data_IF_913149698968
#
_entry.id   IF_913149698968
#
_cell.length_a   1.000
_cell.length_b   1.000
_cell.length_c   1.000
_cell.angle_alpha   90.00
_cell.angle_beta   90.00
_cell.angle_gamma   90.00
#
_symmetry.space_group_name_H-M   'P 1'
#
loop_
_entity.id
_entity.type
_entity.pdbx_description
1 polymer ?
#
# COMPACT_ATOMS: atom_id res chain seq x y z
N UNK A 1 10.72 -5.19 36.90
CA UNK A 1 10.74 -5.10 35.84
C UNK A 1 9.94 -4.46 35.21
N UNK A 2 9.65 -3.56 34.29
CA UNK A 2 8.74 -2.99 33.41
C UNK A 2 8.23 -4.74 32.65
N UNK A 3 6.83 -4.76 33.17
CA UNK A 3 6.00 -5.92 31.96
C UNK A 3 5.89 -5.41 31.08
N UNK A 4 6.85 -6.32 29.95
CA UNK A 4 7.47 -6.05 28.28
C UNK A 4 5.89 -6.61 27.34
N UNK A 5 4.63 -7.48 28.50
CA UNK A 5 3.97 -7.96 27.72
C UNK A 5 2.71 -6.90 27.23
N UNK A 6 2.14 -5.77 27.31
CA UNK A 6 1.26 -4.76 27.05
C UNK A 6 1.98 -4.23 25.48
N UNK A 7 2.93 -4.58 24.84
CA UNK A 7 4.02 -4.02 24.52
C UNK A 7 3.75 -5.15 22.77
N UNK A 8 3.89 -6.60 23.81
CA UNK A 8 3.49 -7.31 22.54
C UNK A 8 1.84 -7.67 22.52
N UNK A 9 0.81 -7.77 22.88
CA UNK A 9 -0.70 -7.12 22.98
C UNK A 9 -0.60 -6.09 21.91
N UNK A 10 -0.34 -5.00 22.20
CA UNK A 10 -0.46 -4.13 21.41
C UNK A 10 -0.15 -3.85 20.00
N UNK A 11 1.38 -4.56 19.84
CA UNK A 11 1.51 -4.92 18.50
C UNK A 11 0.92 -5.69 17.10
N UNK A 12 0.00 -7.05 18.22
CA UNK A 12 -0.88 -7.95 17.86
C UNK A 12 -2.24 -7.06 17.30
N UNK A 13 -3.06 -6.30 18.22
CA UNK A 13 -4.00 -5.93 17.97
C UNK A 13 -3.76 -4.48 16.86
N UNK A 14 -2.50 -4.39 16.52
CA UNK A 14 -1.94 -3.44 15.14
C UNK A 14 -1.36 -3.87 14.39
N UNK A 15 -1.01 -5.73 14.33
CA UNK A 15 -0.78 -6.57 13.03
C UNK A 15 -2.28 -7.23 13.11
N UNK A 16 -3.22 -7.61 13.82
CA UNK A 16 -4.69 -7.77 13.13
C UNK A 16 -5.49 -6.89 12.89
N UNK A 17 -5.47 -5.58 13.27
CA UNK A 17 -6.12 -4.58 12.47
C UNK A 17 -5.53 -4.74 11.09
N UNK A 18 -3.85 -3.91 10.30
CA UNK A 18 -3.27 -4.08 9.41
C UNK A 18 -3.95 -5.14 8.55
N UNK A 19 -3.58 -6.19 9.12
CA UNK A 19 -3.81 -7.08 8.37
C UNK A 19 -5.20 -7.55 7.55
N UNK A 20 -6.33 -7.18 8.15
CA UNK A 20 -7.74 -7.37 8.26
C UNK A 20 -7.88 -6.38 7.39
N UNK A 21 -7.40 -5.21 7.23
CA UNK A 21 -7.09 -4.05 5.84
C UNK A 21 -6.58 -4.30 5.02
N UNK A 22 -5.70 -4.81 5.03
CA UNK A 22 -4.90 -5.33 3.69
C UNK A 22 -5.36 -6.46 3.18
N UNK A 23 -5.84 -7.36 3.72
CA UNK A 23 -6.18 -8.94 3.68
C UNK A 23 -7.34 -8.70 2.63
N UNK A 24 -8.13 -8.06 2.67
CA UNK A 24 -9.73 -7.12 2.17
C UNK A 24 -8.96 -6.75 0.45
N UNK A 25 -7.88 -5.54 0.75
CA UNK A 25 -7.57 -5.06 -0.55
C UNK A 25 -6.62 -5.85 -1.51
N UNK A 26 -5.82 -7.03 -1.26
CA UNK A 26 -5.60 -7.83 -1.91
C UNK A 26 -6.69 -8.78 -3.05
N UNK A 27 -8.14 -8.56 -1.85
CA UNK A 27 -9.26 -9.88 -2.76
C UNK A 27 -9.34 -8.60 -3.56
N UNK A 28 -9.68 -7.19 -3.37
CA UNK A 28 -10.28 -6.29 -4.53
C UNK A 28 -9.17 -5.90 -5.11
N UNK A 29 -7.75 -6.02 -4.76
CA UNK A 29 -6.62 -5.93 -6.07
C UNK A 29 -6.54 -7.27 -7.26
N UNK A 30 -7.22 -7.95 -7.01
CA UNK A 30 -7.48 -9.21 -7.44
C UNK A 30 -8.51 -9.58 -8.98
N UNK A 31 -9.43 -8.99 -8.13
CA UNK A 31 -10.63 -8.46 -9.44
C UNK A 31 -10.34 -7.60 -10.11
N UNK A 32 -9.67 -6.54 -9.57
CA UNK A 32 -9.59 -5.30 -10.63
C UNK A 32 -8.28 -5.63 -11.37
N UNK A 33 -7.12 -6.47 -11.36
CA UNK A 33 -6.28 -7.11 -11.92
C UNK A 33 -6.57 -7.54 -12.90
N UNK A 34 -7.48 -8.63 -12.92
CA UNK A 34 -8.11 -9.42 -14.12
C UNK A 34 -9.02 -8.22 -15.09
N UNK A 35 -9.76 -7.51 -14.63
CA UNK A 35 -10.27 -6.12 -15.08
C UNK A 35 -9.44 -5.38 -15.85
N UNK A 36 -8.23 -4.84 -15.61
CA UNK A 36 -7.19 -4.24 -16.39
C UNK A 36 -6.41 -4.85 -17.50
N UNK A 37 -5.99 -6.24 -17.10
CA UNK A 37 -5.59 -7.14 -18.33
C UNK A 37 -7.11 -7.13 -19.14
N UNK A 38 -8.34 -7.38 -19.23
CA UNK A 38 -9.02 -7.03 -19.71
C UNK A 38 -8.80 -6.01 -21.01
N UNK A 39 -9.35 -4.68 -19.79
CA UNK A 39 -9.42 -3.72 -20.82
C UNK A 39 -7.94 -3.43 -21.77
N UNK A 40 -6.97 -3.51 -21.19
CA UNK A 40 -5.93 -3.55 -21.25
C UNK A 40 -5.75 -4.13 -23.26
N UNK A 41 -6.43 -5.40 -22.77
CA UNK A 41 -6.34 -6.07 -24.12
C UNK A 41 -7.32 -6.03 -25.16
N UNK A 42 -8.44 -5.55 -24.69
CA UNK A 42 -9.78 -5.22 -26.03
C UNK A 42 -9.70 -4.18 -26.28
N UNK A 43 -9.78 -3.50 -25.26
CA UNK A 43 -10.25 -1.74 -25.52
C UNK A 43 -8.87 -1.04 -26.02
N UNK A 44 -7.96 -1.04 -24.90
CA UNK A 44 -7.17 -0.17 -25.31
C UNK A 44 -5.35 -0.62 -25.96
N UNK A 45 -5.55 -2.16 -26.94
CA UNK A 45 -4.79 -2.34 -27.39
C UNK A 45 -3.56 -1.86 -28.00
N UNK A 46 -4.42 -0.52 -29.13
CA UNK A 46 -3.84 0.44 -29.97
C UNK A 46 -3.17 1.29 -29.51
N UNK A 47 -3.43 1.99 -27.99
CA UNK A 47 -3.59 3.25 -27.40
C UNK A 47 -2.69 3.25 -26.62
N UNK A 48 -1.38 3.34 -26.68
CA UNK A 48 -0.26 3.37 -26.14
C UNK A 48 -0.34 3.99 -24.50
N UNK A 49 -0.50 5.06 -24.61
CA UNK A 49 -0.63 6.35 -23.09
C UNK A 49 -1.76 5.57 -22.43
N UNK A 50 -3.07 5.51 -23.30
CA UNK A 50 -4.19 4.62 -22.53
C UNK A 50 -4.11 3.90 -21.68
N UNK A 51 -3.36 2.73 -22.40
CA UNK A 51 -2.87 1.82 -21.82
C UNK A 51 -2.11 1.71 -20.74
N UNK A 52 -1.22 2.24 -20.76
CA UNK A 52 -0.24 3.35 -19.18
C UNK A 52 -0.88 3.52 -18.46
N UNK A 53 -2.03 4.62 -18.75
CA UNK A 53 -3.32 4.81 -17.73
C UNK A 53 -3.77 4.24 -16.59
N UNK A 54 -4.33 3.05 -17.11
CA UNK A 54 -4.81 1.85 -16.36
C UNK A 54 -4.10 1.39 -15.26
N UNK A 55 -2.97 1.08 -15.56
CA UNK A 55 -2.22 1.36 -14.48
C UNK A 55 -2.04 1.89 -13.11
N UNK A 56 -2.79 3.65 -13.36
CA UNK A 56 -3.22 4.51 -11.94
C UNK A 56 -4.42 3.36 -11.28
N UNK A 57 -5.25 2.84 -11.89
CA UNK A 57 -6.16 2.48 -10.90
C UNK A 57 -5.33 1.49 -9.48
N UNK A 58 -3.99 0.93 -9.42
CA UNK A 58 -4.19 0.44 -9.29
C UNK A 58 -3.20 1.74 -7.48
N UNK A 59 -3.47 2.62 -7.58
CA UNK A 59 -3.37 3.56 -6.68
C UNK A 59 -4.33 3.43 -5.23
N UNK A 60 -6.27 3.05 -5.70
CA UNK A 60 -6.62 3.11 -4.81
C UNK A 60 -6.88 1.84 -3.87
N UNK A 61 -6.16 0.66 -4.53
CA UNK A 61 -6.58 -0.69 -3.12
C UNK A 61 -5.99 -0.83 -1.94
N UNK A 62 -4.88 -0.12 -1.67
CA UNK A 62 -4.06 0.18 -0.20
C UNK A 62 -5.50 1.09 0.54
N UNK A 63 -6.44 1.70 0.61
CA UNK A 63 -7.02 2.75 0.80
C UNK A 63 -8.69 2.03 1.00
N UNK A 64 -8.97 1.12 0.17
CA UNK A 64 -10.27 0.24 0.25
C UNK A 64 -10.57 -0.42 1.66
N UNK A 65 -9.90 -1.17 2.17
CA UNK A 65 -9.95 -1.76 3.15
C UNK A 65 -10.92 -1.04 4.32
N UNK A 66 -10.89 0.29 4.60
CA UNK A 66 -11.91 1.25 5.78
C UNK A 66 -13.52 1.12 4.64
N UNK A 67 -13.42 0.68 3.73
CA UNK A 67 -15.23 1.22 3.19
C UNK A 67 -15.99 0.72 4.01
N UNK A 68 -17.10 1.31 4.71
CA UNK A 68 -18.39 1.29 4.66
C UNK A 68 -19.13 0.12 4.09
N UNK A 69 -19.01 -0.27 2.73
CA UNK A 69 -19.28 -1.27 2.40
C UNK A 69 -19.07 -2.44 2.74
N UNK A 70 -17.96 -3.02 3.56
CA UNK A 70 -17.71 -3.88 4.07
C UNK A 70 -17.98 -4.17 5.52
N UNK A 71 -18.85 -3.84 5.94
CA UNK A 71 -19.65 -3.23 7.19
C UNK A 71 -21.03 -3.52 7.76
N UNK A 72 -21.15 -2.49 6.20
CA UNK A 72 -22.97 -2.01 6.26
C UNK A 72 -23.80 -2.97 4.96
N UNK A 73 -22.95 -3.54 4.20
CA UNK A 73 -23.90 -4.02 3.14
C UNK A 73 -23.42 -5.79 3.60
N UNK A 74 -24.90 -6.46 3.67
CA UNK A 74 -25.09 -7.19 4.47
C UNK A 74 -24.17 -8.50 3.79
N UNK A 75 -24.52 -8.59 2.07
CA UNK A 75 -23.95 -9.67 1.24
C UNK A 75 -22.31 -9.25 0.96
N UNK A 76 -21.71 -8.10 1.23
CA UNK A 76 -20.30 -8.20 1.29
C UNK A 76 -19.45 -8.61 2.56
N UNK A 77 -20.19 -8.24 3.64
CA UNK A 77 -20.20 -8.66 5.31
C UNK A 77 -19.82 -10.24 5.16
N UNK A 78 -21.05 -10.97 4.47
CA UNK A 78 -21.32 -12.22 4.65
C UNK A 78 -19.82 -12.76 3.93
N UNK A 79 -20.17 -12.67 3.00
CA UNK A 79 -18.29 -12.77 1.87
C UNK A 79 -17.24 -12.76 2.67
N UNK A 80 -17.20 -11.64 3.16
CA UNK A 80 -15.27 -11.20 3.97
C UNK A 80 -15.44 -11.68 5.34
N UNK A 81 -16.74 -12.37 5.76
CA UNK A 81 -16.61 -12.47 7.12
C UNK A 81 -15.47 -13.41 7.77
N UNK A 82 -15.91 -14.91 6.98
CA UNK A 82 -14.61 -15.52 6.97
C UNK A 82 -13.12 -15.46 6.98
N UNK A 83 -13.03 -14.22 5.88
CA UNK A 83 -11.75 -13.84 6.06
C UNK A 83 -11.83 -12.83 7.33
N UNK A 84 -12.54 -12.47 7.89
CA UNK A 84 -12.30 -11.07 9.41
C UNK A 84 -12.51 -11.80 10.46
N UNK A 85 -13.26 -13.17 10.51
CA UNK A 85 -13.12 -14.17 11.53
C UNK A 85 -12.11 -14.84 11.49
N UNK A 86 -10.98 -14.98 10.36
CA UNK A 86 -9.83 -16.10 10.44
C UNK A 86 -8.84 -14.70 10.93
N UNK A 87 -8.54 -13.64 10.70
CA UNK A 87 -7.58 -12.91 10.91
C UNK A 87 -7.99 -12.09 12.36
N UNK A 88 -9.65 -12.02 12.86
CA UNK A 88 -9.54 -12.27 14.23
C UNK A 88 -9.24 -13.28 15.23
N UNK A 89 -9.42 -14.55 14.72
CA UNK A 89 -9.05 -16.04 16.07
C UNK A 89 -8.32 -16.16 15.95
N UNK A 90 -7.07 -16.06 14.78
CA UNK A 90 -5.70 -15.93 14.83
C UNK A 90 -4.68 -15.39 14.68
N UNK A 91 -3.93 -14.80 16.28
CA UNK A 91 -3.16 -13.84 16.35
C UNK A 91 -1.60 -14.25 15.00
N UNK A 92 -1.53 -15.52 14.99
CA UNK A 92 -0.31 -15.61 14.04
C UNK A 92 -0.28 -15.40 12.74
N UNK A 93 -1.92 -15.36 12.08
CA UNK A 93 -2.15 -14.65 10.84
C UNK A 93 -1.32 -13.30 10.43
N UNK A 94 -1.89 -12.34 11.75
CA UNK A 94 -1.61 -10.92 11.66
C UNK A 94 0.19 -10.85 11.59
N UNK A 95 0.55 -11.90 12.67
CA UNK A 95 2.40 -11.95 12.80
C UNK A 95 3.01 -12.19 11.55
N UNK A 96 2.40 -13.39 10.98
CA UNK A 96 2.97 -13.72 9.34
C UNK A 96 2.87 -12.80 8.48
N UNK A 97 1.47 -11.97 8.15
CA UNK A 97 1.19 -10.93 7.18
C UNK A 97 2.38 -10.49 7.33
N UNK A 98 2.26 -9.57 8.95
CA UNK A 98 2.89 -8.54 9.00
C UNK A 98 4.53 -8.91 9.01
N UNK A 99 5.15 -9.98 9.22
CA UNK A 99 6.57 -9.97 9.06
C UNK A 99 6.73 -10.25 7.21
N UNK A 100 5.90 -10.63 6.34
CA UNK A 100 6.32 -10.69 5.53
C UNK A 100 6.10 -9.71 4.73
N UNK A 101 5.22 -8.35 5.09
CA UNK A 101 5.69 -7.14 4.75
C UNK A 101 6.82 -6.70 5.09
N UNK A 102 7.28 -6.81 6.06
CA UNK A 102 8.48 -6.11 6.88
C UNK A 102 9.55 -7.12 5.87
N UNK A 103 9.76 -8.65 5.45
CA UNK A 103 10.74 -8.78 4.76
C UNK A 103 10.47 -8.34 3.05
N UNK A 104 9.31 -8.16 2.42
CA UNK A 104 9.32 -8.00 1.56
C UNK A 104 9.92 -6.48 0.85
N UNK A 105 9.50 -5.60 2.15
CA UNK A 105 10.20 -4.15 2.19
C UNK A 105 11.42 -4.13 2.05
N UNK A 106 12.16 -5.08 3.46
CA UNK A 106 13.40 -5.11 3.50
C UNK A 106 14.75 -5.97 2.12
N UNK A 107 13.98 -6.74 1.45
CA UNK A 107 14.26 -7.38 -0.07
C UNK A 107 14.26 -6.43 -0.81
N UNK A 108 13.17 -5.75 -1.02
CA UNK A 108 12.93 -4.48 -2.13
C UNK A 108 13.93 -3.11 -1.72
N UNK A 109 13.86 -2.16 -0.89
CA UNK A 109 14.51 -1.53 -0.53
C UNK A 109 16.03 -1.69 -0.36
N UNK A 110 16.62 -2.97 0.48
CA UNK A 110 17.92 -3.33 0.45
C UNK A 110 18.70 -3.88 -0.84
N UNK A 111 17.89 -4.15 -1.99
CA UNK A 111 18.39 -4.22 -3.49
C UNK A 111 18.74 -2.97 -4.07
N UNK A 112 17.70 -2.18 -4.01
CA UNK A 112 17.58 -0.66 -4.10
C UNK A 112 19.24 0.67 -3.64
N UNK A 113 19.12 -0.14 -2.34
CA UNK A 113 20.38 0.70 -1.56
C UNK A 113 21.55 -0.42 -2.22
N UNK A 114 21.38 -1.53 -2.31
CA UNK A 114 22.63 -2.18 -2.92
C UNK A 114 23.08 -1.89 -3.80
N UNK A 115 21.89 -1.90 -5.29
CA UNK A 115 22.58 -1.03 -6.30
C UNK A 115 23.38 0.12 -6.31
N UNK A 116 22.95 1.40 -5.75
CA UNK A 116 22.74 2.65 -5.37
C UNK A 116 24.19 2.78 -4.51
N UNK A 117 25.00 1.56 -4.09
CA UNK A 117 26.10 1.91 -3.15
C UNK A 117 27.08 1.18 -4.45
N UNK A 118 26.28 0.25 -5.21
CA UNK A 118 27.57 -0.31 -6.54
C UNK A 118 27.92 1.06 -7.59
N UNK A 119 26.75 1.70 -7.70
CA UNK A 119 26.76 3.03 -8.80
C UNK A 119 27.50 3.71 -8.09
N UNK A 120 27.53 4.10 -7.16
CA UNK A 120 28.08 4.93 -6.06
C UNK A 120 29.69 5.00 -6.14
N UNK A 121 30.38 3.57 -6.44
CA UNK A 121 31.48 3.62 -6.71
C UNK A 121 31.69 3.67 -7.85
N UNK A 122 31.03 3.70 -8.94
CA UNK A 122 31.70 3.97 -10.53
C UNK A 122 32.18 4.97 -10.58
N UNK A 123 33.05 4.70 -12.05
CA UNK A 123 33.59 5.70 -12.55
C UNK A 123 32.46 6.69 -13.22
N UNK A 124 33.12 8.04 -12.70
CA UNK A 124 32.24 8.75 -13.74
C UNK A 124 32.51 9.76 -15.17
N UNK A 125 31.68 9.59 -16.07
CA UNK A 125 32.13 10.23 -17.18
C UNK A 125 31.17 11.59 -17.50
N UNK A 126 31.53 13.02 -17.87
CA UNK A 126 30.70 13.88 -18.36
C UNK A 126 30.52 13.60 -19.95
N UNK A 127 29.04 13.50 -20.48
CA UNK A 127 28.72 13.35 -21.90
C UNK A 127 27.89 14.77 -21.85
N UNK A 128 28.31 15.43 -22.78
CA UNK A 128 27.20 16.54 -23.09
C UNK A 128 26.88 17.56 -21.92
N UNK A 129 27.63 17.78 -20.49
CA UNK A 129 27.41 18.09 -19.31
C UNK A 129 26.42 16.99 -18.31
N UNK A 130 26.60 16.30 -18.78
CA UNK A 130 25.60 15.43 -18.09
C UNK A 130 26.45 13.94 -17.33
N UNK A 131 26.54 13.55 -16.18
CA UNK A 131 26.96 12.77 -15.37
C UNK A 131 26.53 11.77 -15.59
N UNK A 132 27.36 10.97 -16.12
CA UNK A 132 27.03 9.48 -16.85
C UNK A 132 28.30 8.33 -15.63
N UNK A 133 27.41 7.48 -15.08
CA UNK A 133 28.38 6.44 -14.20
C UNK A 133 28.49 5.17 -14.95
N UNK A 134 29.92 4.91 -15.57
CA UNK A 134 30.27 3.80 -16.72
C UNK A 134 30.36 2.57 -15.26
N UNK A 135 30.36 1.54 -16.25
CA UNK A 135 30.60 -0.22 -15.53
C UNK A 135 30.83 -1.05 -16.34
N UNK A 136 31.90 -1.64 -16.09
CA UNK A 136 32.49 -2.67 -16.76
C UNK A 136 31.52 -4.02 -17.19
N UNK A 137 30.47 -4.08 -16.13
CA UNK A 137 29.40 -5.24 -16.17
C UNK A 137 28.73 -4.83 -17.63
N UNK A 138 28.29 -6.04 -18.57
CA UNK A 138 27.89 -5.76 -19.68
C UNK A 138 25.86 -5.86 -19.40
N UNK A 139 25.56 -5.22 -18.86
CA UNK A 139 24.30 -4.86 -18.77
C UNK A 139 23.33 -3.73 -19.44
N UNK A 140 22.28 -3.67 -19.38
CA UNK A 140 21.00 -2.38 -20.22
C UNK A 140 21.32 -1.66 -19.72
N UNK A 141 21.70 -0.10 -20.34
CA UNK A 141 21.35 1.30 -19.64
C UNK A 141 20.48 1.01 -18.93
N UNK A 142 20.96 2.17 -17.60
CA UNK A 142 19.68 1.79 -16.74
C UNK A 142 19.77 3.35 -15.94
N UNK A 143 18.20 4.05 -15.51
CA UNK A 143 18.65 4.61 -14.31
C UNK A 143 18.17 4.30 -13.00
N UNK A 144 19.14 5.13 -11.80
CA UNK A 144 19.32 4.97 -10.52
C UNK A 144 18.84 6.15 -10.39
N UNK A 145 17.82 6.37 -8.77
CA UNK A 145 17.87 7.03 -7.76
C UNK A 145 16.78 8.31 -7.87
N UNK A 146 15.97 8.07 -7.01
CA UNK A 146 14.78 9.04 -6.85
C UNK A 146 14.97 10.18 -7.28
N UNK A 147 15.26 10.96 -6.25
CA UNK A 147 15.35 12.65 -6.23
C UNK A 147 16.57 12.88 -6.60
N UNK A 148 17.60 12.00 -7.28
CA UNK A 148 18.76 12.66 -7.74
C UNK A 148 19.48 11.33 -8.84
N UNK A 149 18.85 11.19 -9.72
CA UNK A 149 18.77 10.29 -10.83
C UNK A 149 19.92 10.03 -11.58
N UNK A 150 20.69 8.95 -11.89
CA UNK A 150 21.59 9.02 -12.37
C UNK A 150 21.60 7.88 -13.55
N UNK A 151 22.53 8.06 -14.40
CA UNK A 151 22.41 7.16 -15.81
C UNK A 151 23.42 6.34 -15.78
N UNK A 152 23.24 5.06 -15.97
CA UNK A 152 24.01 3.98 -15.60
C UNK A 152 24.75 3.18 -17.16
N UNK A 153 25.83 3.60 -17.65
CA UNK A 153 25.97 2.79 -19.02
C UNK A 153 27.19 1.75 -19.13
N UNK A 154 27.12 0.35 -19.64
CA UNK A 154 28.38 -0.03 -19.71
C UNK A 154 29.27 0.30 -20.60
N UNK A 155 30.56 0.52 -20.31
CA UNK A 155 31.94 0.86 -20.72
C UNK A 155 32.06 0.04 -22.08
N UNK A 156 31.19 -0.91 -22.46
CA UNK A 156 31.86 -1.77 -23.89
C UNK A 156 30.64 -0.78 -24.84
N UNK A 157 29.15 0.11 -24.26
CA UNK A 157 28.81 0.99 -25.32
C UNK A 157 29.30 2.27 -25.15
N UNK A 158 29.82 2.52 -24.01
CA UNK A 158 30.82 3.79 -24.34
C UNK A 158 32.03 3.76 -25.24
N UNK A 159 32.66 3.07 -25.26
CA UNK A 159 34.15 2.91 -26.40
C UNK A 159 33.19 2.70 -27.65
N UNK A 160 32.20 1.47 -27.78
CA UNK A 160 31.83 1.11 -29.62
C UNK A 160 30.92 2.51 -29.80
N UNK A 161 30.78 2.99 -29.38
CA UNK A 161 29.02 3.26 -29.88
C UNK A 161 29.74 4.98 -30.35
N UNK A 162 28.50 5.57 -31.69
CA UNK A 162 28.81 7.07 -31.94
C UNK A 162 28.46 8.16 -31.05
N UNK A 163 28.87 9.36 -30.86
CA UNK A 163 28.90 10.14 -29.66
C UNK A 163 26.99 10.49 -30.64
N UNK A 164 26.07 9.98 -31.47
CA UNK A 164 24.87 10.33 -32.06
C UNK A 164 24.12 9.14 -31.48
N UNK A 165 24.65 7.82 -31.43
CA UNK A 165 24.29 6.65 -30.77
C UNK A 165 23.87 6.79 -29.30
N UNK A 166 25.00 7.18 -28.83
CA UNK A 166 25.26 7.40 -27.33
C UNK A 166 23.92 8.57 -26.80
N UNK A 167 24.33 9.41 -27.65
CA UNK A 167 23.29 10.23 -27.34
C UNK A 167 21.88 10.28 -27.48
N UNK A 168 21.70 9.70 -28.64
CA UNK A 168 20.00 8.57 -28.29
C UNK A 168 19.73 7.66 -27.09
N UNK A 169 20.75 6.86 -26.87
CA UNK A 169 20.36 5.82 -25.27
C UNK A 169 20.36 7.10 -24.06
N UNK A 170 21.09 8.28 -24.27
CA UNK A 170 20.76 8.60 -22.75
C UNK A 170 19.83 9.73 -23.24
N UNK A 171 19.38 10.04 -24.21
CA UNK A 171 17.97 10.96 -24.42
C UNK A 171 16.76 9.74 -23.88
N UNK A 172 16.95 8.42 -24.04
CA UNK A 172 16.17 7.27 -23.55
C UNK A 172 15.98 7.43 -21.73
N UNK A 173 17.32 7.32 -21.63
CA UNK A 173 17.35 7.37 -20.05
C UNK A 173 16.77 8.19 -19.56
N UNK A 174 17.13 9.49 -19.98
CA UNK A 174 16.78 11.20 -19.51
C UNK A 174 14.93 11.18 -19.91
N UNK A 175 14.59 10.46 -21.12
CA UNK A 175 13.04 10.32 -20.81
C UNK A 175 12.77 9.83 -19.72
N UNK A 176 13.00 8.41 -19.37
CA UNK A 176 12.12 7.65 -17.99
C UNK A 176 12.50 8.74 -17.17
N UNK A 177 13.76 8.86 -16.67
CA UNK A 177 13.51 10.25 -15.41
C UNK A 177 12.61 11.51 -15.84
N UNK A 178 12.24 11.84 -16.78
CA UNK A 178 11.25 13.22 -17.07
C UNK A 178 9.78 12.49 -17.03
N UNK A 179 9.92 11.22 -17.47
CA UNK A 179 8.25 10.74 -17.01
C UNK A 179 7.77 9.93 -15.78
N UNK A 180 9.14 10.46 -14.55
CA UNK A 180 8.66 9.61 -13.63
C UNK A 180 8.96 8.16 -13.41
N UNK A 181 9.06 7.41 -14.21
CA UNK A 181 8.82 5.88 -14.25
C UNK A 181 9.13 5.65 -12.97
N UNK A 182 10.64 6.04 -12.26
CA UNK A 182 11.26 5.57 -11.24
C UNK A 182 10.38 5.50 -9.76
N UNK A 183 9.70 6.78 -10.11
CA UNK A 183 8.58 6.61 -9.08
C UNK A 183 7.20 5.89 -9.19
N UNK A 184 6.59 5.84 -10.17
CA UNK A 184 5.87 4.49 -10.60
C UNK A 184 6.46 3.51 -10.16
N UNK A 185 7.39 2.91 -10.52
CA UNK A 185 8.10 1.58 -10.41
C UNK A 185 8.27 1.64 -8.54
N UNK A 186 8.90 2.58 -7.82
CA UNK A 186 8.34 2.86 -6.60
C UNK A 186 7.59 2.30 -5.97
N UNK A 187 6.28 3.33 -6.63
CA UNK A 187 4.92 3.25 -5.87
C UNK A 187 4.31 1.19 -6.00
N UNK A 188 5.04 1.30 -7.23
CA UNK A 188 4.26 -0.34 -7.65
C UNK A 188 5.34 -1.87 -6.65
N UNK A 189 6.33 -1.27 -6.53
CA UNK A 189 7.36 -1.97 -5.16
C UNK A 189 6.01 -2.00 -3.94
N UNK A 190 6.01 -0.60 -3.88
CA UNK A 190 5.21 -0.33 -2.46
C UNK A 190 3.93 -1.36 -1.96
N UNK A 191 3.15 -1.46 -3.40
CA UNK A 191 1.96 -1.73 -3.56
C UNK A 191 2.50 -3.28 -3.05
N UNK A 192 3.06 -3.76 -4.06
CA UNK A 192 3.94 -5.52 -3.92
C UNK A 192 4.08 -6.06 -2.17
N UNK A 193 4.84 -4.89 -1.77
CA UNK A 193 5.36 -5.47 -0.36
C UNK A 193 3.78 -5.26 0.65
N UNK A 194 2.60 -4.38 0.26
CA UNK A 194 1.75 -4.03 1.18
C UNK A 194 0.65 -5.51 1.22
N UNK A 195 0.50 -6.38 -0.29
CA UNK A 195 -0.49 -6.51 -0.73
C UNK A 195 0.53 -7.97 -1.39
N UNK A 196 1.45 -9.01 -0.49
CA UNK A 196 2.31 -9.62 -1.10
C UNK A 196 1.90 -10.52 -1.32
N UNK A 197 0.95 -11.03 -1.00
CA UNK A 197 0.11 -12.26 -0.76
C UNK A 197 -0.65 -12.53 -2.57
N UNK A 198 -0.48 -11.16 -2.92
CA UNK A 198 -1.34 -11.22 -4.42
C UNK A 198 0.01 -11.28 -5.31
N UNK A 199 0.32 -12.61 -5.83
CA UNK A 199 1.29 -12.74 -6.71
C UNK A 199 0.86 -12.53 -8.17
N UNK A 200 -0.20 -11.75 -8.28
CA UNK A 200 -0.57 -11.35 -9.70
C UNK A 200 0.25 -9.35 -9.74
N UNK A 201 0.21 -9.31 -8.64
CA UNK A 201 0.75 -7.74 -9.00
C UNK A 201 2.36 -7.72 -8.98
N UNK A 202 3.32 -9.61 -8.68
CA UNK A 202 4.60 -9.77 -9.02
C UNK A 202 4.52 -10.27 -11.09
N UNK A 203 3.66 -10.93 -11.21
CA UNK A 203 3.30 -11.46 -12.49
C UNK A 203 2.80 -10.17 -13.79
N UNK A 204 2.29 -9.49 -13.19
CA UNK A 204 1.61 -8.35 -13.97
C UNK A 204 2.78 -6.89 -14.00
N UNK A 205 4.07 -7.40 -13.18
CA UNK A 205 4.97 -6.23 -13.08
C UNK A 205 5.46 -6.40 -14.53
N UNK A 206 5.80 -7.53 -15.23
CA UNK A 206 6.22 -7.31 -16.60
C UNK A 206 5.43 -6.26 -17.42
N UNK A 207 4.54 -6.65 -17.62
CA UNK A 207 3.58 -5.86 -18.73
C UNK A 207 3.18 -4.38 -17.87
N UNK A 208 3.38 -3.87 -16.80
CA UNK A 208 3.81 -2.68 -16.27
C UNK A 208 5.14 -1.97 -16.92
N UNK A 209 5.85 -2.64 -16.63
CA UNK A 209 7.24 -2.38 -17.37
C UNK A 209 6.95 -2.05 -18.80
N UNK A 210 6.79 -2.99 -19.46
CA UNK A 210 6.63 -3.18 -20.58
C UNK A 210 5.97 -2.07 -21.72
N UNK A 211 4.71 -1.47 -20.70
CA UNK A 211 3.93 -0.36 -21.13
C UNK A 211 5.09 1.03 -20.75
N UNK A 212 5.66 0.52 -19.72
CA UNK A 212 6.42 2.32 -19.46
C UNK A 212 7.46 2.20 -20.69
N UNK A 213 7.87 1.20 -20.97
CA UNK A 213 9.22 0.98 -22.32
C UNK A 213 8.67 1.46 -23.51
N UNK A 214 7.40 1.12 -23.68
CA UNK A 214 6.88 1.75 -24.70
C UNK A 214 6.54 3.31 -24.90
N UNK A 215 5.83 3.69 -23.75
CA UNK A 215 5.61 5.03 -23.72
C UNK A 215 7.08 6.17 -23.57
N UNK A 216 7.94 5.01 -23.30
CA UNK A 216 9.75 5.94 -23.26
C UNK A 216 9.72 6.29 -24.77
N UNK A 217 9.25 4.91 -25.61
CA UNK A 217 9.87 4.92 -26.98
C UNK A 217 9.40 5.89 -27.75
N UNK A 218 8.09 5.82 -27.53
CA UNK A 218 7.20 6.65 -28.03
C UNK A 218 7.51 8.59 -27.73
N UNK A 219 7.73 8.42 -27.00
CA UNK A 219 8.51 10.07 -26.09
C UNK A 219 9.28 10.28 -26.99
N UNK A 220 10.60 9.57 -27.01
CA UNK A 220 12.27 9.69 -27.02
C UNK A 220 11.82 9.60 -28.96
N UNK A 221 11.10 9.16 -29.63
CA UNK A 221 11.39 8.97 -31.17
C UNK A 221 10.42 10.75 -31.18
N UNK A 222 9.23 11.27 -30.95
CA UNK A 222 9.17 12.09 -30.96
C UNK A 222 9.57 13.58 -30.14
N UNK A 223 10.51 13.15 -29.33
CA UNK A 223 11.58 14.76 -28.82
C UNK A 223 12.58 14.48 -29.48
N UNK A 224 13.21 13.51 -29.88
CA UNK A 224 14.87 13.04 -31.02
C UNK A 224 15.22 14.01 -31.76
N UNK A 225 14.08 14.24 -32.80
CA UNK A 225 14.16 14.49 -33.84
C UNK A 225 14.87 13.38 -34.81
N UNK A 226 14.93 12.25 -34.26
CA UNK A 226 15.45 11.24 -35.28
C UNK A 226 14.30 10.57 -36.02
N UNK A 227 14.10 9.39 -37.15
CA UNK A 227 13.34 8.91 -37.25
C UNK A 227 13.02 7.93 -36.85
N UNK A 228 11.83 6.91 -36.53
CA UNK A 228 11.49 5.96 -35.96
C UNK A 228 12.43 4.56 -36.44
N UNK A 229 12.77 4.55 -37.15
CA UNK A 229 13.99 3.42 -37.57
C UNK A 229 15.75 3.86 -37.14
N UNK A 230 16.02 4.86 -37.66
CA UNK A 230 17.34 5.15 -36.73
C UNK A 230 17.32 4.99 -35.22
N UNK A 231 16.44 5.36 -34.60
CA UNK A 231 15.76 4.89 -33.18
C UNK A 231 16.31 3.51 -33.02
N UNK A 232 15.29 2.96 -33.86
CA UNK A 232 15.28 1.36 -33.94
C UNK A 232 16.39 0.58 -34.06
N UNK A 233 17.45 0.98 -34.95
CA UNK A 233 18.37 0.44 -35.18
C UNK A 233 19.36 0.62 -33.41
N UNK A 234 19.57 1.97 -33.57
CA UNK A 234 20.02 2.35 -31.85
C UNK A 234 19.77 1.16 -30.55
N UNK A 235 18.69 0.81 -30.81
CA UNK A 235 17.94 -0.02 -29.87
C UNK A 235 18.67 -1.78 -30.26
N UNK A 236 18.57 -2.20 -31.65
CA UNK A 236 19.25 -2.99 -31.99
C UNK A 236 19.94 -3.43 -32.10
N UNK A 237 20.84 -2.27 -32.00
CA UNK A 237 22.40 -2.14 -31.46
C UNK A 237 22.90 -2.77 -29.91
N UNK A 238 22.15 -1.94 -29.52
CA UNK A 238 22.10 -2.65 -28.09
C UNK A 238 22.16 -3.48 -27.73
N UNK A 239 20.82 -4.31 -27.91
CA UNK A 239 20.61 -5.62 -27.55
C UNK A 239 21.96 -6.32 -28.49
N UNK A 240 22.47 -6.25 -29.81
CA UNK A 240 23.37 -7.18 -29.99
C UNK A 240 24.40 -7.07 -29.49
N UNK A 241 25.40 -5.61 -29.18
CA UNK A 241 26.13 -5.92 -28.43
C UNK A 241 26.23 -6.79 -27.05
N UNK A 242 25.08 -6.65 -26.06
CA UNK A 242 24.49 -7.36 -24.94
C UNK A 242 24.70 -8.71 -25.07
N UNK A 243 24.56 -8.98 -26.07
CA UNK A 243 24.45 -10.36 -26.53
C UNK A 243 25.64 -10.94 -27.02
N UNK A 244 26.47 -10.55 -27.55
CA UNK A 244 27.84 -11.18 -28.42
C UNK A 244 28.76 -11.38 -27.20
N UNK A 245 28.43 -10.57 -26.21
CA UNK A 245 29.75 -10.75 -24.87
C UNK A 245 28.80 -11.73 -24.03
N UNK A 246 27.48 -12.23 -24.12
CA UNK A 246 27.35 -12.89 -23.34
C UNK A 246 27.07 -14.60 -23.69
N UNK A 247 27.40 -14.99 -24.65
CA UNK A 247 28.12 -16.39 -24.87
C UNK A 247 28.57 -17.14 -24.63
N UNK A 248 29.21 -16.55 -23.53
CA UNK A 248 30.08 -17.28 -22.15
C UNK A 248 29.28 -17.70 -21.05
N UNK A 249 27.88 -17.87 -21.73
CA UNK A 249 26.93 -17.90 -20.07
C UNK A 249 26.58 -19.41 -19.71
N UNK A 250 26.03 -19.83 -18.88
CA UNK A 250 25.33 -21.36 -18.72
C UNK A 250 23.90 -21.16 -19.12
N UNK A 251 23.20 -22.32 -19.56
CA UNK A 251 21.82 -22.23 -20.10
C UNK A 251 21.00 -21.98 -19.40
N UNK A 252 20.71 -21.64 -18.07
CA UNK A 252 19.44 -21.27 -17.48
C UNK A 252 19.45 -19.82 -17.69
N UNK A 253 20.61 -18.91 -18.47
CA UNK A 253 20.56 -17.75 -18.59
C UNK A 253 19.63 -17.27 -20.04
N UNK A 254 20.06 -18.65 -20.59
CA UNK A 254 18.94 -18.67 -22.23
C UNK A 254 17.43 -18.16 -22.12
N UNK A 255 16.97 -18.25 -20.79
CA UNK A 255 15.17 -18.04 -20.70
C UNK A 255 15.72 -16.45 -20.41
N UNK A 256 16.87 -15.63 -20.16
CA UNK A 256 16.41 -14.57 -19.60
C UNK A 256 16.55 -13.88 -21.29
N UNK A 257 17.46 -14.16 -21.68
CA UNK A 257 17.45 -14.05 -23.27
C UNK A 257 16.77 -14.26 -24.50
N UNK A 258 15.66 -15.44 -24.26
CA UNK A 258 14.61 -15.48 -25.09
C UNK A 258 13.07 -14.16 -24.87
N UNK A 259 13.18 -13.91 -23.52
CA UNK A 259 12.23 -12.77 -22.75
C UNK A 259 12.49 -11.44 -23.29
N UNK A 260 13.69 -11.14 -23.62
CA UNK A 260 14.61 -10.12 -23.90
C UNK A 260 14.57 -9.60 -25.22
N UNK A 261 14.66 -10.90 -26.10
CA UNK A 261 14.37 -10.91 -27.63
C UNK A 261 12.68 -10.52 -27.78
N UNK A 262 12.29 -11.34 -27.26
CA UNK A 262 10.43 -11.05 -27.94
C UNK A 262 10.06 -9.70 -27.15
N UNK A 263 10.31 -9.23 -25.68
CA UNK A 263 10.52 -7.40 -25.41
C UNK A 263 10.69 -6.97 -26.86
N UNK A 264 12.04 -7.06 -27.04
CA UNK A 264 12.73 -6.17 -27.97
C UNK A 264 11.94 -6.40 -29.06
N UNK A 265 11.64 -7.38 -30.07
CA UNK A 265 10.45 -8.00 -31.32
C UNK A 265 9.48 -6.72 -31.04
N UNK A 266 8.87 -7.17 -29.82
CA UNK A 266 7.12 -6.10 -29.61
C UNK A 266 7.86 -4.57 -30.09
N UNK A 267 8.84 -4.14 -28.99
CA UNK A 267 9.34 -2.89 -28.90
C UNK A 267 9.15 -2.48 -30.41
N UNK A 268 10.00 -3.04 -31.59
CA UNK A 268 10.52 -2.87 -32.72
C UNK A 268 9.37 -2.88 -33.61
N UNK A 269 8.20 -3.56 -33.33
CA UNK A 269 6.69 -3.37 -33.75
C UNK A 269 5.80 -2.51 -33.33
N UNK A 270 6.53 -1.64 -32.64
CA UNK A 270 5.78 -0.81 -31.97
C UNK A 270 5.98 0.71 -32.32
N UNK A 271 7.88 0.66 -33.04
CA UNK A 271 8.62 1.15 -33.53
C UNK A 271 8.27 1.71 -34.79
N UNK A 272 8.23 0.39 -35.52
CA UNK A 272 7.53 0.70 -36.88
C UNK A 272 6.59 1.31 -37.15
N UNK A 273 5.54 1.13 -36.10
CA UNK A 273 4.20 1.73 -36.56
C UNK A 273 4.02 2.86 -35.65
N UNK A 274 4.69 3.74 -35.45
CA UNK A 274 4.97 4.80 -34.72
C UNK A 274 4.13 5.95 -35.77
N UNK A 275 3.17 6.97 -34.93
CA UNK A 275 2.56 7.97 -35.53
C UNK A 275 3.07 9.31 -34.46
N UNK A 276 2.76 10.39 -34.45
CA UNK A 276 3.10 11.43 -33.94
C UNK A 276 1.98 11.85 -33.27
N UNK A 277 1.83 11.81 -31.81
CA UNK A 277 0.63 12.18 -30.56
C UNK A 277 0.69 13.50 -30.83
N UNK A 278 -0.54 14.07 -30.80
CA UNK A 278 -0.89 15.27 -30.08
C UNK A 278 -1.00 15.44 -28.64
N UNK A 279 -0.01 16.28 -28.55
CA UNK A 279 0.99 16.68 -26.99
C UNK A 279 0.14 17.42 -25.90
N UNK A 280 -0.97 18.23 -26.89
CA UNK A 280 -2.17 18.85 -26.14
C UNK A 280 -3.15 17.97 -25.75
N UNK A 281 -3.69 17.20 -26.48
CA UNK A 281 -4.58 15.66 -26.29
C UNK A 281 -3.85 15.04 -25.13
N UNK A 282 -2.99 14.79 -25.06
CA UNK A 282 -2.27 13.79 -24.06
C UNK A 282 -2.37 14.65 -22.64
N UNK A 283 -1.55 15.75 -23.04
CA UNK A 283 -2.35 16.50 -21.45
C UNK A 283 -3.24 16.69 -21.17
N UNK A 284 -4.45 17.15 -21.80
CA UNK A 284 -5.62 16.79 -21.37
C UNK A 284 -6.32 15.68 -20.94
N UNK A 285 -5.81 14.61 -21.39
CA UNK A 285 -6.48 13.18 -20.73
C UNK A 285 -5.45 13.16 -19.53
N UNK A 286 -4.24 13.06 -19.67
CA UNK A 286 -3.41 13.53 -18.19
C UNK A 286 -4.08 14.09 -17.23
N UNK A 287 -4.78 15.55 -17.49
CA UNK A 287 -5.45 16.30 -16.49
C UNK A 287 -6.12 15.73 -15.71
N UNK A 288 -7.54 15.33 -17.24
CA UNK A 288 -8.95 14.51 -16.33
C UNK A 288 -8.42 13.53 -15.57
N UNK A 289 -7.18 12.68 -15.96
CA UNK A 289 -6.79 11.37 -15.17
C UNK A 289 -7.12 11.81 -13.71
N UNK A 290 -5.62 13.01 -13.64
CA UNK A 290 -5.78 13.41 -12.40
C UNK A 290 -6.63 13.34 -11.51
N UNK A 291 -7.68 14.85 -12.12
CA UNK A 291 -8.98 14.95 -11.69
C UNK A 291 -9.87 13.63 -10.92
N UNK A 292 -9.89 12.74 -12.17
CA UNK A 292 -10.49 11.76 -11.97
C UNK A 292 -9.75 10.99 -10.38
N UNK A 293 -8.83 10.87 -10.51
CA UNK A 293 -7.99 9.97 -9.45
C UNK A 293 -8.26 10.78 -7.96
N UNK A 294 -8.18 12.08 -8.28
CA UNK A 294 -8.33 13.03 -6.97
C UNK A 294 -9.54 13.00 -6.63
N UNK A 295 -11.17 12.55 -7.48
CA UNK A 295 -12.36 12.76 -6.97
C UNK A 295 -12.40 11.44 -6.46
N UNK A 296 -11.78 9.90 -6.86
CA UNK A 296 -12.36 8.96 -6.55
C UNK A 296 -11.55 8.78 -5.41
N UNK A 297 -10.34 9.19 -4.87
CA UNK A 297 -9.89 9.23 -3.23
C UNK A 297 -10.98 9.89 -2.53
N UNK A 298 -11.66 11.05 -3.11
CA UNK A 298 -12.51 11.99 -1.89
C UNK A 298 -13.79 10.88 -1.65
N UNK A 299 -14.13 10.15 -2.71
CA UNK A 299 -15.41 9.40 -2.48
C UNK A 299 -15.16 8.38 -1.84
N UNK A 300 -13.69 7.38 -2.16
CA UNK A 300 -13.46 6.56 -1.08
C UNK A 300 -13.17 7.03 0.44
N UNK A 301 -12.71 8.35 0.66
CA UNK A 301 -12.45 8.61 1.83
C UNK A 301 -13.68 9.20 2.40
N UNK A 302 -14.97 9.48 2.04
CA UNK A 302 -15.83 9.88 2.22
C UNK A 302 -17.09 8.87 2.63
N UNK A 303 -16.95 7.70 1.51
CA UNK A 303 -17.72 6.24 2.32
C UNK A 303 -16.15 5.24 2.78
N UNK A 304 -15.75 5.63 3.32
CA UNK A 304 -14.62 5.23 4.29
C UNK A 304 -15.00 5.91 5.63
N UNK A 305 -15.31 4.56 7.10
CA UNK A 305 -15.23 5.14 8.29
C UNK A 305 -13.78 6.22 8.74
N UNK A 306 -14.19 6.92 9.85
CA UNK A 306 -13.29 7.48 10.53
C UNK A 306 -11.98 6.57 11.31
N UNK A 307 -10.93 7.09 10.93
CA UNK A 307 -9.91 6.28 11.60
C UNK A 307 -10.27 5.82 12.70
N UNK A 308 -10.19 6.30 13.90
CA UNK A 308 -11.36 6.36 15.22
C UNK A 308 -12.57 7.03 15.69
N UNK A 309 -13.72 6.71 16.34
CA UNK A 309 -14.26 7.66 16.98
C UNK A 309 -14.45 7.11 18.28
N UNK A 310 -14.92 8.02 19.29
CA UNK A 310 -15.15 7.95 20.18
C UNK A 310 -15.89 7.00 20.98
N UNK A 311 -15.50 5.81 21.76
CA UNK A 311 -16.74 5.15 22.70
C UNK A 311 -17.27 5.52 23.24
N UNK A 312 -18.60 5.84 22.98
CA UNK A 312 -19.72 6.44 23.98
C UNK A 312 -20.47 5.44 24.31
N UNK A 313 -20.19 4.15 24.19
CA UNK A 313 -20.66 3.10 24.98
C UNK A 313 -20.60 2.75 26.58
N UNK A 314 -21.16 2.50 26.92
CA UNK A 314 -20.93 1.98 28.85
C UNK A 314 -21.63 0.39 28.46
N UNK A 315 -20.58 0.05 29.09
CA UNK A 315 -20.44 -1.85 29.33
C UNK A 315 -20.56 -1.88 30.55
N UNK A 316 -21.26 -3.09 31.16
CA UNK A 316 -21.16 -3.36 32.85
C UNK A 316 -21.10 -4.42 32.54
N UNK A 317 -20.33 -4.97 33.48
CA UNK A 317 -19.51 -6.10 33.76
C UNK A 317 -19.45 -6.57 35.30
N UNK A 318 -19.79 -7.99 35.60
CA UNK A 318 -20.22 -8.90 36.96
C UNK A 318 -18.75 -9.48 36.99
N UNK A 319 -18.34 -8.98 37.93
CA UNK A 319 -17.20 -10.20 38.51
C UNK A 319 -17.58 -11.64 39.23
N UNK A 320 -17.44 -12.65 39.27
CA UNK A 320 -17.96 -13.66 40.46
C UNK A 320 -16.66 -14.14 40.59
N UNK A 321 -15.99 -14.36 41.32
CA UNK A 321 -14.49 -14.55 41.22
C UNK A 321 -13.53 -14.25 40.71
N UNK A 322 -13.04 -15.30 39.57
CA UNK A 322 -12.20 -15.11 38.58
C UNK A 322 -12.64 -14.40 37.23
N UNK A 323 -13.37 -15.42 36.86
CA UNK A 323 -14.64 -15.18 35.35
C UNK A 323 -15.47 -13.84 35.89
N UNK A 324 -15.46 -12.95 34.26
CA UNK A 324 -16.09 -12.15 34.20
C UNK A 324 -17.33 -12.34 33.57
N UNK A 325 -18.75 -11.86 33.88
CA UNK A 325 -19.79 -12.38 33.05
C UNK A 325 -20.38 -10.74 32.54
N UNK A 326 -20.75 -10.71 31.19
CA UNK A 326 -20.86 -9.32 30.53
C UNK A 326 -22.38 -9.37 30.56
N UNK A 327 -22.65 -8.56 31.99
CA UNK A 327 -24.39 -7.91 32.19
C UNK A 327 -25.01 -7.81 30.47
N UNK A 328 -24.51 -6.28 30.62
CA UNK A 328 -25.14 -5.24 29.19
C UNK A 328 -23.52 -5.01 28.64
N UNK A 329 -23.98 -5.14 26.81
CA UNK A 329 -23.24 -4.17 26.07
C UNK A 329 -24.38 -3.70 24.97
N UNK A 330 -23.76 -2.25 25.37
CA UNK A 330 -24.21 -1.80 24.32
C UNK A 330 -26.09 -1.11 24.22
N UNK A 331 -26.82 -1.45 25.92
CA UNK A 331 -27.76 -1.16 26.22
C UNK A 331 -28.14 0.93 26.26
N UNK A 332 -29.03 0.77 25.90
CA UNK A 332 -29.05 2.27 25.46
C UNK A 332 -29.88 2.70 26.98
N UNK A 333 -30.38 2.17 27.30
CA UNK A 333 -31.19 2.03 29.11
C UNK A 333 -30.05 2.78 29.83
N UNK A 334 -28.77 2.24 29.75
CA UNK A 334 -27.54 2.35 30.83
C UNK A 334 -26.80 3.70 30.28
N UNK A 335 -27.00 4.60 29.55
CA UNK A 335 -27.21 6.26 29.29
C UNK A 335 -28.27 7.08 30.10
N UNK A 336 -29.43 6.66 29.96
CA UNK A 336 -29.82 6.98 30.77
C UNK A 336 -29.59 7.06 32.22
N UNK A 337 -29.01 6.18 32.94
CA UNK A 337 -28.24 6.14 34.14
C UNK A 337 -26.83 5.97 34.95
N UNK A 338 -26.58 5.92 33.65
CA UNK A 338 -25.14 6.59 34.05
C UNK A 338 -24.79 7.94 32.68
N UNK A 339 -23.62 8.93 33.69
CA UNK A 339 -22.96 9.89 33.11
C UNK A 339 -21.74 9.76 33.66
N UNK A 340 -20.90 10.01 32.75
CA UNK A 340 -19.66 11.04 33.67
C UNK A 340 -19.40 12.13 32.87
N UNK A 341 -18.31 12.47 34.04
CA UNK A 341 -16.84 13.59 33.66
C UNK A 341 -15.50 13.52 33.31
N UNK A 342 -14.67 14.76 33.37
CA UNK A 342 -13.26 14.41 33.28
C UNK A 342 -12.93 13.57 35.07
N UNK A 343 -13.39 13.48 35.85
CA UNK A 343 -13.28 13.36 37.39
C UNK A 343 -14.01 12.37 38.02
N UNK A 344 -14.93 12.13 37.41
CA UNK A 344 -16.50 11.04 38.46
C UNK A 344 -17.36 10.23 37.35
N UNK A 345 -18.00 9.45 37.30
CA UNK A 345 -18.98 8.58 37.38
C UNK A 345 -20.09 8.84 38.24
N UNK A 346 -21.07 9.15 37.85
CA UNK A 346 -22.08 9.72 38.20
C UNK A 346 -23.33 8.29 37.74
N UNK A 347 -24.05 8.02 38.71
CA UNK A 347 -25.21 6.88 38.66
C UNK A 347 -26.57 6.86 39.36
N UNK A 348 -27.56 6.92 38.76
CA UNK A 348 -29.02 7.14 39.60
C UNK A 348 -28.82 5.34 40.28
N UNK A 349 -28.74 5.34 41.14
CA UNK A 349 -29.04 4.61 42.11
C UNK A 349 -30.17 3.21 41.97
N UNK A 350 -31.59 4.56 41.93
CA UNK A 350 -32.74 3.38 42.15
C UNK A 350 -32.90 2.70 40.55
N UNK A 351 -32.22 3.42 39.48
CA UNK A 351 -32.68 2.90 38.35
C UNK A 351 -31.48 1.81 37.84
N UNK A 352 -30.79 2.08 38.08
CA UNK A 352 -29.12 1.30 38.49
C UNK A 352 -29.38 -0.10 39.11
N UNK A 353 -29.63 0.00 40.23
CA UNK A 353 -30.01 -1.66 40.88
C UNK A 353 -31.19 -2.55 40.58
N UNK A 354 -31.93 -1.34 40.54
CA UNK A 354 -33.24 -1.82 39.39
C UNK A 354 -33.11 -2.84 37.95
N UNK A 355 -32.18 -2.36 37.30
CA UNK A 355 -31.48 -2.79 36.04
C UNK A 355 -30.39 -4.14 36.86
N UNK A 356 -29.60 -4.04 37.75
CA UNK A 356 -28.90 -5.08 38.34
C UNK A 356 -29.67 -5.92 38.85
N UNK A 357 -30.76 -5.88 39.61
CA UNK A 357 -31.95 -6.87 39.93
C UNK A 357 -32.55 -7.60 39.06
N UNK A 358 -32.98 -7.56 37.81
CA UNK A 358 -33.36 -7.90 36.50
C UNK A 358 -32.32 -8.30 35.62
N UNK A 359 -31.14 -8.38 36.16
CA UNK A 359 -29.50 -9.24 35.41
C UNK A 359 -29.73 -10.66 36.22
N UNK A 360 -30.22 -10.22 37.67
CA UNK A 360 -29.62 -11.38 38.95
C UNK A 360 -28.07 -10.85 38.71
N UNK A 361 -27.43 -10.08 39.02
CA UNK A 361 -26.43 -9.80 39.11
C UNK A 361 -25.95 -9.58 40.87
N UNK A 362 -25.07 -10.24 41.22
CA UNK A 362 -24.78 -10.41 42.93
C UNK A 362 -23.59 -10.20 43.23
N UNK A 363 -22.33 -9.82 42.06
CA UNK A 363 -20.86 -10.02 42.59
C UNK A 363 -20.59 -8.47 41.93
N UNK A 364 -19.27 -8.41 41.93
CA UNK A 364 -18.90 -6.90 41.73
C UNK A 364 -19.21 -6.36 40.30
N UNK A 365 -19.51 -5.18 40.88
CA UNK A 365 -19.82 -4.24 39.57
C UNK A 365 -19.17 -3.36 38.63
N UNK A 366 -18.40 -3.68 37.79
CA UNK A 366 -17.90 -2.90 37.11
C UNK A 366 -18.44 -2.14 35.80
N UNK A 367 -18.25 -1.02 35.40
CA UNK A 367 -18.71 0.08 34.83
C UNK A 367 -17.50 0.64 34.29
N UNK A 368 -17.65 0.56 32.61
CA UNK A 368 -16.53 0.06 32.02
C UNK A 368 -17.31 1.67 30.90
N UNK A 369 -16.57 2.68 30.15
CA UNK A 369 -16.62 3.75 29.55
C UNK A 369 -15.80 4.61 29.13
N UNK A 370 -15.87 5.20 28.20
CA UNK A 370 -15.16 6.22 26.99
C UNK A 370 -14.24 5.33 26.13
N UNK A 371 -13.31 5.98 25.82
CA UNK A 371 -12.37 4.92 25.48
C UNK A 371 -12.81 5.27 23.48
N UNK A 372 -11.67 4.68 22.56
CA UNK A 372 -11.62 4.47 21.21
C UNK A 372 -12.30 3.21 20.41
N UNK A 373 -13.04 3.79 19.70
CA UNK A 373 -13.33 2.24 18.71
C UNK A 373 -12.79 2.20 17.74
N UNK A 374 -12.38 1.27 16.98
CA UNK A 374 -11.96 1.37 16.16
C UNK A 374 -12.25 -0.18 15.04
N UNK A 375 -12.92 0.19 13.98
CA UNK A 375 -13.06 -1.10 12.90
C UNK A 375 -11.75 -2.09 12.76
N UNK A 376 -12.78 -3.86 12.67
CA UNK A 376 -13.70 -4.38 12.83
C UNK A 376 -14.17 -4.36 13.90
N UNK A 377 -13.64 -3.71 15.36
CA UNK A 377 -14.22 -4.23 16.70
C UNK A 377 -12.89 -3.59 17.78
N UNK A 378 -12.12 -3.07 16.99
CA UNK A 378 -11.27 -3.35 18.32
C UNK A 378 -11.54 -1.39 19.36
N UNK A 379 -11.92 -1.73 20.84
CA UNK A 379 -12.05 -1.07 21.52
C UNK A 379 -10.59 -0.58 22.25
N UNK A 380 -9.82 0.72 22.74
CA UNK A 380 -8.81 0.71 23.31
C UNK A 380 -9.04 2.39 24.27
N UNK A 381 -8.66 1.97 25.39
CA UNK A 381 -8.37 3.20 26.46
C UNK A 381 -9.69 3.28 26.94
N UNK A 382 -10.66 2.55 27.25
CA UNK A 382 -11.92 2.12 27.86
C UNK A 382 -11.25 2.48 29.25
N UNK A 383 -12.15 3.57 30.43
CA UNK A 383 -11.99 3.79 31.36
C UNK A 383 -12.73 2.72 32.19
N UNK A 384 -12.32 2.31 33.73
CA UNK A 384 -13.16 1.40 34.25
C UNK A 384 -13.24 1.86 35.71
N UNK A 385 -14.56 1.67 36.80
CA UNK A 385 -14.65 2.03 38.11
C UNK A 385 -16.00 0.99 38.57
N UNK A 386 -15.31 0.59 39.68
CA UNK A 386 -15.69 -0.01 40.53
C UNK A 386 -17.37 0.44 41.44
N UNK A 387 -18.59 0.11 40.98
CA UNK A 387 -19.61 0.48 41.51
C UNK A 387 -19.64 0.02 43.03
N UNK A 388 -19.59 0.84 44.24
CA UNK A 388 -19.85 0.47 45.13
C UNK A 388 -21.63 0.97 45.68
N UNK A 389 -21.68 -0.75 45.87
CA UNK A 389 -23.32 -0.99 46.48
C UNK A 389 -23.73 -0.44 48.07
N UNK A 390 -22.59 0.17 48.55
CA UNK A 390 -22.90 0.87 50.13
C UNK A 390 -23.11 2.43 50.40
N UNK A 391 -23.26 2.95 49.27
CA UNK A 391 -23.88 4.32 49.20
C UNK A 391 -25.44 4.45 49.56
N UNK A 392 -26.38 5.46 50.33
CA UNK A 392 -27.29 5.85 50.95
C UNK A 392 -27.59 6.90 49.94
N UNK A 393 -26.57 7.55 48.96
CA UNK A 393 -26.64 8.82 48.23
C UNK A 393 -28.70 8.03 46.63
N UNK A 394 -28.60 9.02 46.68
CA UNK A 394 -29.76 8.63 45.34
C UNK A 394 -29.21 8.71 44.19
N UNK A 395 -28.05 9.57 43.68
CA UNK A 395 -26.69 9.78 42.71
C UNK A 395 -25.54 9.34 43.62
N UNK A 396 -25.03 8.00 42.95
CA UNK A 396 -23.74 7.69 43.50
C UNK A 396 -22.66 8.28 42.53
N UNK A 397 -21.83 8.66 43.10
CA UNK A 397 -20.62 9.62 43.25
C UNK A 397 -19.30 8.50 42.92
N UNK A 398 -18.61 7.90 41.57
CA UNK A 398 -17.94 7.04 41.59
C UNK A 398 -16.32 8.14 40.68
N UNK A 399 -14.94 8.52 42.18
CA UNK A 399 -14.24 9.43 41.75
C UNK A 399 -13.42 7.91 40.57
N UNK A 400 -13.16 8.65 39.15
CA UNK A 400 -11.63 7.92 38.54
C UNK A 400 -10.76 8.26 38.21
N UNK A 401 -9.43 7.94 37.82
CA UNK A 401 -8.54 8.32 37.06
C UNK A 401 -8.36 8.23 35.51
N UNK A 402 -8.42 9.10 35.18
CA UNK A 402 -8.45 9.35 33.78
C UNK A 402 -6.88 9.40 33.31
N UNK A 403 -6.82 7.60 32.72
CA UNK A 403 -5.76 7.64 31.86
C UNK A 403 -5.64 8.57 31.02
N UNK A 404 -4.35 9.49 31.22
CA UNK A 404 -3.63 10.75 30.30
C UNK A 404 -3.79 9.55 29.10
N UNK A 405 -3.69 10.66 27.71
CA UNK A 405 -2.95 10.21 25.88
C UNK A 405 -1.71 9.60 26.35
N UNK A 406 -1.76 8.56 26.53
CA UNK A 406 -0.27 8.15 26.82
C UNK A 406 0.31 8.05 24.91
N UNK A 407 1.58 7.83 25.04
CA UNK A 407 2.42 7.95 23.51
C UNK A 407 1.73 6.56 22.54
N UNK A 408 1.52 6.05 23.36
CA UNK A 408 0.89 4.46 22.71
C UNK A 408 -0.46 4.61 22.10
N UNK A 409 -1.38 5.64 22.92
CA UNK A 409 -2.42 6.13 22.75
C UNK A 409 -2.97 7.13 21.60
N UNK A 410 -1.85 7.71 21.23
CA UNK A 410 -1.56 8.80 19.93
C UNK A 410 -1.19 7.80 19.03
N UNK A 411 -0.34 6.94 19.22
CA UNK A 411 0.35 5.83 17.97
C UNK A 411 -0.97 5.40 17.73
N UNK A 412 -1.93 5.03 18.07
CA UNK A 412 -3.24 3.74 18.15
C UNK A 412 -4.21 4.78 17.15
N UNK A 413 -4.02 6.30 17.91
CA UNK A 413 -4.72 7.11 16.99
C UNK A 413 -4.05 7.53 15.37
N UNK A 414 -3.23 7.53 15.25
CA UNK A 414 -2.25 7.32 14.00
C UNK A 414 -2.64 6.32 12.99
N UNK A 415 -2.69 5.37 13.86
CA UNK A 415 -2.34 4.13 12.90
C UNK A 415 -3.55 3.79 12.52
#
# INVERSE_FOLDING_TARGET
>A
MPDWQWIGSFLDVCAVYLTTQLVRCAAFSFVLTGLVMLLRKVLFSERTFLKGMLWAVFLFPPFLGKLRLFYENAAICKATWWMTKGTMSCLWVGRIYTTGILVATICVFGKRLRLRRLVAGMEKVFFDSIRISVTDMNITPFTIGLLKPKIVLPKAMADSYSREELKAIIQHEQTHIRLGHLWFGLAWDMLRCLLWINLFLTVFQKHFRADMEDICDRVCIQNSGKTAHEYGLVLLKTLKLLRSESENVPPAVTYAGESEFTDMKRRMGKIAGFRPYRKELCMGVAAVLVAVTGAVLLVIHSCSYAQFREDESILVYEYVGEDGVTISNHDSRLKQMISYDDSYVYVDRGAFEAFLGKNNAEGQIYIVFGGFYKLPGFSCGGQSCLYETDSTDEVVRIPYIRQEDDWMMALFKIL
#
